data_IF_955790118414
#
_entry.id   IF_955790118414
#
_cell.length_a   1.000
_cell.length_b   1.000
_cell.length_c   1.000
_cell.angle_alpha   90.00
_cell.angle_beta   90.00
_cell.angle_gamma   90.00
#
_symmetry.space_group_name_H-M   'P 1'
#
loop_
_entity.id
_entity.type
_entity.pdbx_description
1 polymer ?
#
# COMPACT_ATOMS: atom_id res chain seq x y z
N UNK A 1 -13.40 -5.80 -2.82
CA UNK A 1 -11.92 -6.09 -2.21
C UNK A 1 -11.93 -6.91 -1.21
N UNK A 2 -11.06 -7.78 -0.88
CA UNK A 2 -10.76 -8.30 0.33
C UNK A 2 -9.87 -7.58 1.36
N UNK A 3 -10.02 -7.38 2.56
CA UNK A 3 -8.88 -6.29 3.37
C UNK A 3 -7.59 -7.21 3.19
N UNK A 4 -7.63 -8.47 2.60
CA UNK A 4 -6.60 -8.79 3.12
C UNK A 4 -5.64 -8.72 1.77
N UNK A 5 -6.26 -8.34 0.89
CA UNK A 5 -5.46 -7.46 -0.54
C UNK A 5 -4.92 -6.43 -0.21
N UNK A 6 -5.52 -5.58 0.09
CA UNK A 6 -4.63 -4.36 0.53
C UNK A 6 -3.66 -4.27 1.48
N UNK A 7 -3.66 -4.92 2.75
CA UNK A 7 -2.07 -5.44 3.39
C UNK A 7 -1.99 -5.99 2.42
N UNK A 8 -1.99 -6.79 1.68
CA UNK A 8 -0.53 -7.42 0.66
C UNK A 8 0.07 -6.51 -0.25
N UNK A 9 -1.07 -5.59 -0.63
CA UNK A 9 -0.60 -4.34 -1.51
C UNK A 9 0.47 -3.64 -0.85
N UNK A 10 -0.22 -2.57 0.72
CA UNK A 10 0.84 -1.77 1.29
C UNK A 10 2.20 -2.32 2.01
N UNK A 11 1.83 -3.36 2.49
CA UNK A 11 3.21 -4.58 3.02
C UNK A 11 4.02 -4.29 1.56
N UNK A 12 4.02 -5.26 0.89
CA UNK A 12 4.77 -5.11 -0.62
C UNK A 12 5.31 -3.96 -1.52
N UNK A 13 4.66 -2.89 -1.64
CA UNK A 13 4.63 -1.75 -1.37
C UNK A 13 6.00 -1.04 -0.95
N UNK A 14 5.76 -1.02 0.93
CA UNK A 14 6.96 -1.00 1.11
C UNK A 14 8.06 -0.80 1.44
N UNK A 15 8.19 -2.35 0.72
CA UNK A 15 9.79 -2.68 0.31
C UNK A 15 9.87 -2.04 -1.23
N UNK A 16 8.72 -1.95 -1.97
CA UNK A 16 9.57 -1.13 -2.92
C UNK A 16 9.93 0.21 -3.32
N UNK A 17 9.30 1.11 -2.09
CA UNK A 17 9.49 2.39 -2.41
C UNK A 17 10.32 3.09 -0.65
N UNK A 18 10.10 2.00 0.19
CA UNK A 18 10.52 3.13 1.70
C UNK A 18 12.22 3.42 1.13
N UNK A 19 12.85 3.40 0.06
CA UNK A 19 14.45 3.75 -0.25
C UNK A 19 14.52 4.66 -1.55
N UNK A 20 13.21 5.01 -2.30
CA UNK A 20 13.09 5.26 -2.55
C UNK A 20 13.07 7.42 -2.66
N UNK A 21 13.75 8.15 -2.83
CA UNK A 21 13.65 9.47 -2.52
C UNK A 21 12.23 10.06 -3.39
N UNK A 22 11.95 9.33 -4.58
CA UNK A 22 10.83 9.99 -5.06
C UNK A 22 9.57 9.25 -4.55
N UNK A 23 9.71 9.11 -3.37
CA UNK A 23 8.23 8.06 -2.48
C UNK A 23 8.55 8.60 -1.12
N UNK A 24 9.65 9.60 -0.56
CA UNK A 24 9.33 10.00 0.58
C UNK A 24 8.41 10.17 1.49
N UNK A 25 7.97 11.48 0.95
CA UNK A 25 6.76 12.20 1.21
C UNK A 25 5.23 10.91 1.24
N UNK A 26 5.01 9.95 0.38
CA UNK A 26 4.44 9.15 0.67
C UNK A 26 4.47 8.22 2.15
N UNK A 27 5.88 7.71 1.79
CA UNK A 27 5.95 6.95 3.14
C UNK A 27 6.29 7.94 4.52
N UNK A 28 6.57 8.40 4.49
CA UNK A 28 6.19 9.56 5.81
C UNK A 28 4.90 9.89 6.19
N UNK A 29 3.93 9.60 5.00
CA UNK A 29 2.43 9.82 5.39
C UNK A 29 2.01 8.41 5.93
N UNK A 30 2.60 7.45 5.50
CA UNK A 30 2.02 5.74 5.92
C UNK A 30 3.18 5.04 6.65
N UNK A 31 3.64 6.26 7.40
CA UNK A 31 4.67 5.60 8.58
C UNK A 31 4.14 4.66 9.67
N UNK A 32 3.13 4.50 9.98
CA UNK A 32 2.21 3.31 10.57
C UNK A 32 1.84 2.11 9.66
N UNK A 33 0.73 2.93 8.40
CA UNK A 33 0.29 1.55 7.85
C UNK A 33 1.07 0.88 6.88
N UNK A 34 2.51 1.43 6.37
CA UNK A 34 3.16 0.14 5.95
C UNK A 34 4.07 -0.46 6.53
N UNK A 35 4.35 -0.10 7.87
CA UNK A 35 4.84 -1.32 8.45
C UNK A 35 4.26 -2.51 9.55
N UNK A 36 2.68 -1.75 9.50
CA UNK A 36 1.83 -2.55 9.77
C UNK A 36 0.68 -3.65 8.79
N UNK A 37 1.24 -2.91 7.82
CA UNK A 37 0.69 -4.50 6.69
C UNK A 37 1.52 -5.42 6.59
N UNK A 38 3.28 -4.59 6.60
CA UNK A 38 3.98 -6.06 6.34
C UNK A 38 3.95 -6.96 7.50
N UNK A 39 3.97 -6.29 8.82
CA UNK A 39 4.02 -7.01 10.09
C UNK A 39 2.68 -8.12 10.08
N UNK A 40 1.51 -7.83 9.65
CA UNK A 40 0.29 -8.51 9.54
C UNK A 40 0.85 -9.91 8.42
N UNK A 41 1.28 -8.85 6.79
CA UNK A 41 1.94 -10.10 6.04
C UNK A 41 2.43 -11.27 6.39
N UNK A 42 3.64 -10.93 7.03
CA UNK A 42 4.57 -11.83 7.56
C UNK A 42 4.26 -13.08 8.81
N UNK A 43 2.53 -12.51 9.60
CA UNK A 43 2.78 -13.06 10.51
C UNK A 43 3.70 -12.91 11.80
N UNK A 44 3.72 -11.50 12.06
CA UNK A 44 4.73 -10.90 12.86
C UNK A 44 3.65 -10.82 14.04
N UNK A 45 2.50 -10.20 13.89
CA UNK A 45 1.24 -10.10 14.27
C UNK A 45 0.32 -11.20 13.64
N UNK A 46 -0.53 -11.43 14.92
CA UNK A 46 -1.88 -11.63 14.74
C UNK A 46 -3.01 -11.03 13.97
N UNK A 47 -4.18 -11.15 14.79
CA UNK A 47 -5.15 -9.84 14.44
C UNK A 47 -4.96 -8.94 14.39
N UNK A 48 -4.98 -7.95 13.46
CA UNK A 48 -4.65 -6.60 14.00
C UNK A 48 -6.31 -6.05 13.80
N UNK A 49 -6.14 -4.82 15.18
CA UNK A 49 -7.58 -4.85 15.71
C UNK A 49 -7.81 -3.48 14.75
N UNK A 50 -8.96 -3.25 14.96
CA UNK A 50 -9.78 -1.74 13.83
C UNK A 50 -8.96 -0.84 13.21
N UNK A 51 -8.02 -0.09 14.63
CA UNK A 51 -7.31 0.97 14.35
C UNK A 51 -5.81 1.07 13.73
N UNK A 52 -5.43 -0.44 13.66
CA UNK A 52 -4.65 -0.68 12.51
C UNK A 52 -4.65 -0.80 10.81
N UNK A 53 -6.57 -1.71 11.09
CA UNK A 53 -6.77 -1.77 9.62
C UNK A 53 -6.97 -0.51 9.12
N UNK A 54 -7.33 0.90 9.88
CA UNK A 54 -7.86 1.90 9.49
C UNK A 54 -6.46 2.55 8.79
N UNK A 55 -5.31 2.75 9.55
CA UNK A 55 -3.89 3.09 8.78
C UNK A 55 -3.45 2.54 7.94
N UNK A 56 -3.62 0.83 6.93
CA UNK A 56 -3.74 0.20 6.46
C UNK A 56 -4.60 0.90 5.11
N UNK A 57 -5.64 0.65 5.60
CA UNK A 57 -7.05 1.37 4.39
C UNK A 57 -6.50 2.73 3.97
N UNK A 58 -6.10 3.79 4.67
CA UNK A 58 -5.28 5.32 4.36
C UNK A 58 -4.14 4.92 3.79
N UNK A 59 -2.88 3.92 3.74
CA UNK A 59 -1.98 3.83 3.32
C UNK A 59 -2.08 3.07 1.63
N UNK A 60 -3.54 2.35 1.85
CA UNK A 60 -3.78 2.25 0.67
C UNK A 60 -3.96 3.28 -0.49
N UNK A 61 -5.27 3.79 -0.08
CA UNK A 61 -5.59 5.39 -0.59
C UNK A 61 -4.53 6.66 -1.15
N UNK A 62 -3.13 6.38 -0.41
CA UNK A 62 -2.18 7.65 -0.73
C UNK A 62 -1.62 6.94 -1.51
N UNK A 63 -1.31 5.61 -1.62
CA UNK A 63 -0.49 4.85 -3.08
C UNK A 63 -1.86 4.84 -4.01
N UNK A 64 -2.68 5.11 -4.04
CA UNK A 64 -3.53 4.96 -5.51
C UNK A 64 -3.54 6.53 -5.84
N UNK A 65 -3.52 7.57 -4.96
CA UNK A 65 -3.51 8.72 -5.09
C UNK A 65 -2.50 9.28 -5.51
N UNK A 66 -1.23 9.18 -5.17
CA UNK A 66 0.32 9.27 -5.57
C UNK A 66 0.78 8.64 -7.31
N UNK A 67 0.03 7.65 -7.61
CA UNK A 67 0.05 7.46 -9.03
C UNK A 67 -1.06 7.63 -10.03
N UNK A 68 -2.04 8.32 -9.68
CA UNK A 68 -3.22 8.90 -9.88
C UNK A 68 -4.04 7.90 -10.37
N UNK A 69 -4.52 6.98 -9.90
CA UNK A 69 -5.31 5.81 -9.99
C UNK A 69 -6.47 6.11 -9.48
N UNK A 70 -7.56 5.58 -9.46
CA UNK A 70 -9.19 6.04 -9.43
C UNK A 70 -8.94 5.92 -7.41
N UNK A 71 -9.52 5.93 -6.23
CA UNK A 71 -9.44 5.20 -5.16
C UNK A 71 -10.12 4.09 -4.78
N UNK A 72 -11.02 3.46 -5.98
CA UNK A 72 -11.96 1.99 -5.79
C UNK A 72 -11.24 1.34 -6.45
N UNK A 73 -10.68 1.72 -6.83
CA UNK A 73 -9.27 0.80 -7.28
C UNK A 73 -8.92 -0.41 -6.76
N UNK A 74 -8.83 -1.66 -7.14
CA UNK A 74 -9.06 -2.75 -6.23
C UNK A 74 -7.57 -4.15 -7.23
N UNK A 75 -6.21 -3.69 -6.13
CA UNK A 75 -5.58 -4.80 -6.87
C UNK A 75 -5.53 -6.21 -5.99
N UNK A 76 -4.90 -6.70 -6.41
CA UNK A 76 -4.33 -8.25 -5.97
C UNK A 76 -2.60 -8.73 -5.21
N UNK A 77 -2.17 -7.06 -5.57
CA UNK A 77 -0.59 -7.25 -5.26
C UNK A 77 -0.40 -5.84 -5.87
N UNK A 78 0.90 -5.24 -4.84
CA UNK A 78 1.88 -4.21 -5.50
C UNK A 78 2.17 -4.29 -6.80
N UNK A 79 2.55 -5.36 -7.52
CA UNK A 79 2.76 -5.71 -8.93
C UNK A 79 1.97 -5.63 -9.29
N UNK A 80 0.43 -5.69 -9.71
CA UNK A 80 -0.61 -5.14 -10.26
C UNK A 80 -0.88 -3.99 -10.26
N UNK A 81 -1.01 -3.13 -8.91
CA UNK A 81 -1.13 -1.39 -9.23
C UNK A 81 -0.04 -0.98 -9.66
N UNK A 82 1.24 -1.61 -9.71
CA UNK A 82 2.59 -0.65 -10.41
C UNK A 82 2.52 -0.74 -11.80
N UNK A 83 1.72 -2.13 -11.84
CA UNK A 83 1.53 -2.51 -14.24
C UNK A 83 0.62 -1.13 -13.91
N UNK A 84 -0.95 -1.34 -13.75
CA UNK A 84 -2.05 -0.24 -14.01
C UNK A 84 -1.42 1.40 -13.91
N UNK A 85 -0.18 1.51 -12.94
CA UNK A 85 0.41 2.80 -12.84
C UNK A 85 1.27 3.07 -13.99
N UNK A 86 2.01 2.34 -14.39
CA UNK A 86 2.84 2.52 -15.38
C UNK A 86 1.79 2.34 -16.81
N UNK A 87 1.20 1.81 -17.14
CA UNK A 87 -0.04 1.34 -18.24
C UNK A 87 -0.60 2.99 -18.35
N UNK A 88 -0.99 3.95 -17.14
CA UNK A 88 -2.10 5.32 -17.59
C UNK A 88 -0.87 6.09 -17.30
N UNK A 89 0.50 6.42 -17.12
CA UNK A 89 1.09 7.05 -17.33
C UNK A 89 2.19 6.52 -18.31
N UNK A 90 2.28 5.87 -19.56
CA UNK A 90 2.65 5.43 -20.54
C UNK A 90 1.97 6.31 -21.81
N UNK A 91 2.99 6.88 -22.70
CA UNK A 91 4.79 6.11 -22.97
C UNK A 91 4.23 4.82 -23.11
#
# INVERSE_FOLDING_TARGET
MQYIDKERVVGQAWFAVKNEESWKEVVNYCDLGMPLAYAAQSGLVGELGDSAKGFIEEAYGILLESVELPADSEFASWADLNKAAIEQNGQ
#
